data_IF_456665121196
#
_entry.id   IF_456665121196
#
_cell.length_a   1.000
_cell.length_b   1.000
_cell.length_c   1.000
_cell.angle_alpha   90.00
_cell.angle_beta   90.00
_cell.angle_gamma   90.00
#
_symmetry.space_group_name_H-M   'P 1'
#
loop_
_entity.id
_entity.type
_entity.pdbx_description
1 polymer ?
#
# COMPACT_ATOMS: atom_id res chain seq x y z
N UNK A 1 24.09 -0.67 -21.67
CA UNK A 1 23.68 -1.90 -21.68
C UNK A 1 22.45 -2.00 -20.68
N UNK A 2 21.19 -2.29 -21.75
CA UNK A 2 19.70 -2.22 -21.04
C UNK A 2 19.65 -2.94 -19.40
N UNK A 3 19.20 -2.44 -18.37
CA UNK A 3 18.72 -3.22 -17.62
C UNK A 3 17.32 -3.77 -17.83
N UNK A 4 17.17 -4.64 -18.43
CA UNK A 4 16.04 -5.67 -18.70
C UNK A 4 15.61 -6.28 -17.10
N UNK A 5 14.87 -5.40 -16.24
CA UNK A 5 14.03 -5.91 -15.18
C UNK A 5 13.53 -7.28 -15.66
N UNK A 6 13.81 -8.24 -15.48
CA UNK A 6 13.10 -9.58 -15.81
C UNK A 6 12.59 -9.82 -14.10
N UNK A 7 10.84 -9.76 -13.97
CA UNK A 7 10.33 -10.57 -12.99
C UNK A 7 10.77 -11.82 -13.12
N UNK A 8 11.20 -12.70 -12.00
CA UNK A 8 10.89 -14.26 -12.09
C UNK A 8 9.95 -14.63 -11.04
N UNK A 9 8.82 -15.00 -11.73
CA UNK A 9 7.78 -15.87 -10.89
C UNK A 9 8.45 -16.63 -9.95
N UNK A 10 7.34 -16.93 -8.64
CA UNK A 10 8.30 -17.76 -7.82
C UNK A 10 8.21 -19.05 -7.93
N UNK A 11 7.32 -19.36 -9.16
CA UNK A 11 7.36 -20.87 -9.92
C UNK A 11 8.53 -21.24 -10.80
N UNK A 12 9.18 -20.42 -11.20
CA UNK A 12 10.23 -20.06 -12.44
C UNK A 12 11.67 -19.87 -11.95
N UNK A 13 11.71 -20.03 -10.78
CA UNK A 13 13.39 -19.76 -9.69
C UNK A 13 14.09 -20.43 -10.15
N UNK A 14 13.72 -21.78 -9.88
CA UNK A 14 15.20 -23.08 -10.11
C UNK A 14 15.05 -23.06 -11.97
N UNK A 15 13.66 -23.08 -12.66
CA UNK A 15 14.31 -22.51 -14.16
C UNK A 15 14.72 -21.84 -14.73
N UNK A 16 14.36 -20.48 -14.10
CA UNK A 16 15.83 -19.00 -14.10
C UNK A 16 16.75 -19.31 -13.91
N UNK A 17 17.34 -19.86 -12.05
CA UNK A 17 18.67 -20.43 -11.94
C UNK A 17 19.25 -21.22 -13.33
N UNK A 18 18.51 -21.91 -13.53
CA UNK A 18 19.72 -23.50 -14.68
C UNK A 18 19.84 -22.16 -16.17
N UNK A 19 19.15 -21.27 -16.87
CA UNK A 19 18.59 -20.05 -17.76
C UNK A 19 20.06 -19.24 -17.49
N UNK A 20 20.14 -19.22 -16.44
CA UNK A 20 21.09 -17.68 -15.39
C UNK A 20 22.12 -17.98 -15.18
N UNK A 21 22.28 -19.35 -14.87
CA UNK A 21 23.71 -19.75 -14.17
C UNK A 21 25.33 -19.50 -14.61
N UNK A 22 25.33 -19.75 -15.33
CA UNK A 22 26.56 -19.50 -16.34
C UNK A 22 27.06 -17.99 -17.08
N UNK A 23 25.86 -17.63 -16.93
CA UNK A 23 25.41 -15.94 -17.25
C UNK A 23 25.85 -14.90 -16.37
N UNK A 24 24.19 -14.57 -15.93
CA UNK A 24 24.44 -13.51 -15.33
C UNK A 24 24.68 -13.79 -13.76
N UNK A 25 24.20 -14.92 -13.56
CA UNK A 25 24.50 -15.41 -11.66
C UNK A 25 26.27 -15.77 -11.81
N UNK A 26 26.70 -15.93 -12.75
CA UNK A 26 28.33 -16.06 -12.17
C UNK A 26 29.09 -14.61 -11.86
N UNK A 27 28.42 -13.94 -12.81
CA UNK A 27 29.21 -12.71 -12.18
C UNK A 27 28.83 -11.58 -11.04
N UNK A 28 27.28 -11.94 -10.29
CA UNK A 28 26.37 -11.24 -9.56
C UNK A 28 25.29 -12.42 -8.84
N UNK A 29 24.98 -12.08 -7.97
CA UNK A 29 23.66 -12.15 -7.48
C UNK A 29 22.62 -11.19 -8.03
N UNK A 30 21.73 -11.84 -8.24
CA UNK A 30 20.21 -11.05 -8.87
C UNK A 30 19.20 -10.70 -7.87
N UNK A 31 17.97 -9.68 -7.83
CA UNK A 31 17.34 -9.34 -6.58
C UNK A 31 16.11 -10.13 -7.52
N UNK A 32 15.37 -11.19 -7.37
CA UNK A 32 14.12 -11.69 -7.54
C UNK A 32 12.49 -11.08 -6.80
N UNK A 33 13.01 -10.71 -5.55
CA UNK A 33 11.97 -10.11 -4.59
C UNK A 33 12.40 -9.20 -3.92
N UNK A 34 11.65 -7.64 -3.87
CA UNK A 34 11.52 -6.77 -2.71
C UNK A 34 10.28 -6.62 -2.02
N UNK A 35 10.27 -6.48 -0.42
CA UNK A 35 9.30 -5.98 0.26
C UNK A 35 9.88 -5.41 1.37
N UNK A 36 9.11 -4.04 1.41
CA UNK A 36 9.82 -2.71 2.34
C UNK A 36 11.49 -2.87 2.11
N UNK A 37 12.24 -2.61 3.25
CA UNK A 37 13.80 -2.42 3.21
C UNK A 37 14.37 -3.92 2.72
N UNK A 38 13.51 -4.82 3.17
CA UNK A 38 14.14 -6.50 2.32
C UNK A 38 14.13 -6.73 0.92
N UNK A 39 14.79 -7.35 0.77
CA UNK A 39 15.36 -7.83 -0.94
C UNK A 39 16.14 -9.32 -0.55
N UNK A 40 15.17 -10.09 -1.70
CA UNK A 40 15.73 -11.53 -1.87
C UNK A 40 16.48 -11.93 -2.98
N UNK A 41 17.78 -12.27 -3.04
CA UNK A 41 18.48 -12.39 -3.34
C UNK A 41 18.33 -14.01 -4.19
N UNK A 42 18.52 -14.51 -5.52
CA UNK A 42 19.42 -15.32 -5.98
C UNK A 42 20.52 -15.12 -6.34
N UNK A 43 21.21 -16.06 -6.49
CA UNK A 43 22.60 -16.26 -6.44
C UNK A 43 23.33 -17.78 -6.82
N UNK A 44 24.35 -17.51 -7.62
CA UNK A 44 24.94 -19.00 -7.57
C UNK A 44 25.74 -19.26 -6.70
N UNK A 45 26.16 -20.32 -5.58
CA UNK A 45 27.29 -20.92 -4.65
C UNK A 45 27.92 -21.71 -5.50
N UNK A 46 27.52 -22.37 -6.22
CA UNK A 46 28.68 -23.59 -6.78
C UNK A 46 27.76 -23.64 -8.07
N UNK A 47 28.60 -24.79 -9.16
CA UNK A 47 27.80 -24.90 -10.38
C UNK A 47 26.79 -26.02 -10.30
N UNK A 48 26.62 -26.59 -8.97
CA UNK A 48 25.65 -26.94 -8.84
C UNK A 48 24.61 -26.93 -7.30
N UNK A 49 24.99 -25.45 -7.02
CA UNK A 49 24.17 -25.08 -6.17
C UNK A 49 23.11 -23.58 -5.94
N UNK A 50 22.12 -23.44 -5.84
CA UNK A 50 21.35 -22.30 -5.82
C UNK A 50 20.79 -21.59 -4.54
N UNK A 51 22.06 -20.79 -4.52
CA UNK A 51 21.62 -20.19 -3.27
C UNK A 51 20.57 -18.43 -3.20
N UNK A 52 19.80 -18.85 -1.83
CA UNK A 52 18.74 -17.47 -2.02
C UNK A 52 19.31 -16.98 -0.63
N UNK A 53 19.00 -15.40 -0.39
CA UNK A 53 19.70 -14.56 0.92
C UNK A 53 18.92 -13.59 0.87
N UNK A 54 17.85 -13.39 1.96
CA UNK A 54 16.78 -12.26 2.46
C UNK A 54 18.10 -11.16 3.08
N UNK A 55 18.30 -9.66 2.70
CA UNK A 55 19.25 -8.80 3.32
C UNK A 55 18.34 -7.91 3.15
N UNK A 56 18.40 -6.94 4.54
CA UNK A 56 17.75 -5.82 4.98
C UNK A 56 18.83 -4.86 3.98
N UNK A 57 18.63 -4.46 3.29
CA UNK A 57 18.80 -2.96 1.86
C UNK A 57 19.12 -1.96 3.03
N UNK A 58 18.71 -1.74 4.05
CA UNK A 58 18.87 -0.21 5.01
C UNK A 58 20.18 -0.83 5.79
N UNK A 59 19.99 -1.49 7.11
CA UNK A 59 20.68 -2.36 8.04
C UNK A 59 22.30 -2.98 6.87
N UNK A 60 21.91 -3.25 5.86
CA UNK A 60 23.42 -3.89 4.94
C UNK A 60 23.31 -5.36 5.98
N UNK A 61 22.49 -6.12 6.21
CA UNK A 61 22.23 -7.20 6.91
C UNK A 61 21.73 -8.53 6.14
N UNK A 62 22.90 -9.34 6.49
CA UNK A 62 21.88 -10.88 6.23
C UNK A 62 20.95 -11.08 7.10
N UNK A 63 20.03 -11.74 6.84
CA UNK A 63 18.72 -12.09 7.69
C UNK A 63 18.49 -13.25 7.75
N UNK A 64 18.37 -14.59 6.62
CA UNK A 64 18.13 -15.46 6.33
C UNK A 64 19.22 -15.82 4.92
N UNK A 65 19.56 -17.03 4.68
CA UNK A 65 19.96 -17.75 4.02
C UNK A 65 20.17 -19.48 3.19
N UNK A 66 19.28 -20.07 2.25
CA UNK A 66 19.11 -21.04 2.03
C UNK A 66 19.66 -21.69 0.66
N UNK A 67 20.28 -23.16 0.91
CA UNK A 67 20.37 -23.43 -0.31
C UNK A 67 20.16 -24.26 -1.17
N UNK A 68 19.52 -24.91 -2.74
CA UNK A 68 19.08 -25.49 -3.09
C UNK A 68 20.26 -26.58 -3.49
N UNK A 69 20.70 -28.25 -3.93
CA UNK A 69 21.40 -28.83 -5.62
C UNK A 69 20.49 -28.89 -6.02
N UNK A 70 21.04 -28.37 -7.22
CA UNK A 70 19.90 -28.33 -8.41
C UNK A 70 19.74 -29.69 -8.74
N UNK A 71 20.69 -30.51 -8.38
CA UNK A 71 20.15 -31.55 -9.44
C UNK A 71 19.09 -32.78 -8.82
N UNK A 72 19.18 -32.29 -7.28
CA UNK A 72 18.01 -33.21 -6.38
C UNK A 72 16.93 -32.68 -6.21
N UNK A 73 16.53 -31.51 -6.91
CA UNK A 73 15.68 -30.13 -6.35
C UNK A 73 14.81 -30.19 -7.31
N UNK A 74 13.47 -30.75 -7.13
CA UNK A 74 12.43 -30.05 -7.93
C UNK A 74 12.04 -28.62 -7.61
N UNK A 75 10.98 -28.30 -8.78
CA UNK A 75 10.79 -26.85 -9.39
C UNK A 75 9.79 -26.23 -8.02
N UNK A 76 9.00 -27.66 -7.38
CA UNK A 76 8.04 -27.27 -6.72
C UNK A 76 8.63 -26.72 -4.85
N UNK A 77 10.05 -27.45 -4.62
CA UNK A 77 10.41 -27.60 -3.58
C UNK A 77 11.44 -26.02 -3.37
N UNK A 78 11.85 -25.44 -4.49
CA UNK A 78 12.24 -24.67 -4.75
C UNK A 78 11.43 -23.07 -4.60
N UNK A 79 10.07 -23.29 -5.21
CA UNK A 79 8.86 -22.86 -5.35
C UNK A 79 8.24 -22.16 -4.33
N UNK A 80 8.36 -23.11 -2.92
CA UNK A 80 7.53 -23.20 -1.77
C UNK A 80 8.70 -22.27 -1.26
N UNK A 81 10.07 -22.68 -1.11
CA UNK A 81 11.11 -21.54 -0.75
C UNK A 81 11.08 -20.67 -0.70
N UNK A 82 10.80 -19.90 -1.98
CA UNK A 82 11.11 -18.54 -2.28
C UNK A 82 9.53 -17.94 -1.87
N UNK A 83 8.36 -18.89 -2.31
CA UNK A 83 7.22 -18.38 -1.01
C UNK A 83 7.44 -17.87 0.06
N UNK A 84 7.90 -18.73 0.45
CA UNK A 84 7.95 -18.92 2.47
C UNK A 84 9.34 -17.80 2.60
N UNK A 85 9.89 -17.54 1.75
CA UNK A 85 11.11 -16.49 2.38
C UNK A 85 10.15 -14.59 1.53
N UNK A 86 9.70 -15.15 0.51
CA UNK A 86 8.83 -13.80 0.80
C UNK A 86 7.50 -13.29 1.62
N UNK A 87 7.17 -14.09 2.21
CA UNK A 87 6.19 -14.56 3.57
C UNK A 87 6.63 -13.76 4.55
N UNK A 88 8.04 -14.47 4.90
CA UNK A 88 9.27 -13.86 5.95
C UNK A 88 9.60 -12.47 5.88
N UNK A 89 9.89 -12.21 4.77
CA UNK A 89 10.01 -10.62 4.19
C UNK A 89 8.59 -9.60 4.43
N UNK A 90 7.63 -9.92 4.64
CA UNK A 90 6.44 -9.37 4.88
C UNK A 90 6.35 -9.42 6.38
N UNK A 91 6.27 -10.32 6.84
CA UNK A 91 6.34 -10.49 8.73
C UNK A 91 7.65 -9.98 8.92
N UNK A 92 9.02 -9.75 8.18
CA UNK A 92 9.41 -9.08 9.16
C UNK A 92 9.42 -7.41 8.55
N UNK A 93 8.52 -7.01 7.41
CA UNK A 93 8.51 -5.72 7.46
C UNK A 93 7.50 -5.22 7.90
N UNK A 94 6.38 -6.04 8.32
CA UNK A 94 5.26 -5.69 8.97
C UNK A 94 5.81 -5.36 10.92
N UNK A 95 6.44 -6.43 10.94
CA UNK A 95 7.37 -6.12 12.48
C UNK A 95 7.83 -4.90 12.36
N UNK A 96 8.63 -4.55 12.09
CA UNK A 96 9.71 -3.29 11.56
C UNK A 96 8.64 -1.84 12.05
N UNK A 97 7.46 -2.28 10.81
CA UNK A 97 6.59 -0.96 10.56
C UNK A 97 6.21 -0.61 12.41
N UNK A 98 5.21 -1.80 12.91
CA UNK A 98 4.68 -1.78 14.03
C UNK A 98 5.70 -1.42 15.29
N UNK A 99 6.53 -1.85 14.91
CA UNK A 99 7.76 -1.28 16.29
C UNK A 99 8.12 -0.10 16.23
N UNK A 100 8.31 0.70 14.66
CA UNK A 100 8.15 1.77 14.42
C UNK A 100 6.77 2.65 15.14
N UNK A 101 5.70 2.07 14.32
CA UNK A 101 4.34 2.96 14.96
C UNK A 101 3.96 2.68 16.42
N UNK A 102 4.61 1.92 17.03
CA UNK A 102 4.50 1.48 18.57
C UNK A 102 5.00 2.40 19.12
N UNK A 103 6.43 3.24 18.44
CA UNK A 103 7.43 4.24 19.45
C UNK A 103 6.85 5.51 19.30
N UNK A 104 6.15 5.30 18.02
CA UNK A 104 5.18 6.53 18.13
C UNK A 104 4.56 6.66 18.67
N UNK A 105 3.55 6.14 18.96
CA UNK A 105 1.86 5.90 19.82
C UNK A 105 2.33 6.12 20.96
N UNK A 106 4.06 5.58 21.67
CA UNK A 106 4.10 5.46 22.72
C UNK A 106 4.29 7.27 22.99
N UNK A 107 4.96 8.24 22.49
CA UNK A 107 5.04 9.50 22.68
C UNK A 107 3.79 10.48 22.66
N UNK A 108 3.21 9.89 21.57
CA UNK A 108 1.56 10.43 21.86
C UNK A 108 0.81 10.16 23.39
N UNK A 109 1.39 8.82 23.34
CA UNK A 109 0.59 8.77 25.12
C UNK A 109 1.59 9.55 26.43
N UNK A 110 2.75 10.07 26.03
CA UNK A 110 3.23 10.80 26.73
C UNK A 110 3.28 12.06 26.73
N UNK A 111 2.74 12.46 25.44
CA UNK A 111 1.97 13.88 25.32
C UNK A 111 0.83 14.16 26.33
N UNK A 112 -0.12 13.39 25.73
CA UNK A 112 -1.14 13.39 26.57
C UNK A 112 -1.03 13.25 28.22
N UNK A 113 -0.06 12.38 28.38
CA UNK A 113 -0.05 12.32 30.05
C UNK A 113 0.42 13.49 30.81
N UNK A 114 0.87 14.14 30.35
CA UNK A 114 1.79 15.48 30.84
C UNK A 114 0.72 16.71 30.33
N UNK A 115 -0.21 16.38 29.52
CA UNK A 115 -1.72 17.57 29.34
C UNK A 115 -2.43 17.13 30.17
N UNK A 116 -2.36 16.28 30.46
CA UNK A 116 -3.56 15.51 32.08
C UNK A 116 -3.06 14.69 33.69
N UNK A 117 -2.00 16.09 33.32
CA UNK A 117 -1.28 15.43 34.99
C UNK A 117 -2.15 15.37 36.08
N UNK A 118 -2.47 16.23 35.99
CA UNK A 118 -3.55 17.01 37.25
C UNK A 118 -4.58 15.87 37.42
N UNK A 119 -5.13 14.77 36.15
CA UNK A 119 -6.18 14.18 36.43
C UNK A 119 -5.85 12.48 36.20
N UNK A 120 -4.46 12.02 36.54
CA UNK A 120 -3.75 10.88 35.86
C UNK A 120 -4.47 10.11 37.11
N UNK A 121 -4.89 10.30 38.40
CA UNK A 121 -5.25 9.47 39.45
C UNK A 121 -6.80 9.13 39.11
N UNK A 122 -7.54 9.98 38.52
CA UNK A 122 -8.91 9.98 38.17
C UNK A 122 -9.24 9.15 36.61
N UNK A 123 -8.33 9.23 35.96
CA UNK A 123 -8.50 8.89 34.69
C UNK A 123 -8.20 7.35 35.07
N UNK A 124 -6.43 6.64 35.26
CA UNK A 124 -6.62 6.03 35.95
C UNK A 124 -7.35 4.96 36.42
N UNK A 125 -8.04 4.95 37.81
CA UNK A 125 -9.19 4.62 38.00
C UNK A 125 -10.29 4.33 37.06
N UNK A 126 -10.61 4.89 36.24
CA UNK A 126 -11.44 4.53 35.40
C UNK A 126 -11.45 4.00 34.14
N UNK A 127 -10.30 3.75 34.16
CA UNK A 127 -10.05 2.70 32.70
C UNK A 127 -9.72 1.46 33.71
N UNK A 128 -8.85 1.14 34.53
CA UNK A 128 -9.06 -0.18 35.65
C UNK A 128 -10.47 -1.04 35.92
N UNK A 129 -11.42 0.16 36.00
CA UNK A 129 -12.70 -0.24 36.21
C UNK A 129 -13.32 -0.52 34.87
N UNK A 130 -13.59 -1.49 34.05
CA UNK A 130 -15.12 -2.17 33.33
C UNK A 130 -16.59 -2.15 33.61
N UNK A 131 -16.72 -0.76 33.28
CA UNK A 131 -18.11 -0.24 33.24
C UNK A 131 -19.09 -0.32 31.98
N UNK A 132 -19.89 -1.32 32.14
CA UNK A 132 -20.42 -1.07 30.57
C UNK A 132 -21.64 -0.45 31.18
N UNK A 133 -22.17 0.34 31.49
CA UNK A 133 -23.42 1.33 31.55
C UNK A 133 -22.42 2.70 31.84
N UNK A 134 -21.50 2.61 32.04
CA UNK A 134 -21.35 4.67 31.62
C UNK A 134 -20.33 4.92 30.56
N UNK A 135 -19.77 3.11 29.86
CA UNK A 135 -19.34 3.59 28.44
C UNK A 135 -20.25 3.92 27.81
N UNK A 136 -21.81 4.02 27.96
CA UNK A 136 -22.95 4.44 27.47
C UNK A 136 -23.27 5.74 27.15
N UNK A 137 -22.87 6.38 28.22
CA UNK A 137 -23.78 7.83 28.40
C UNK A 137 -22.38 8.68 28.72
N UNK A 138 -21.34 8.28 28.87
CA UNK A 138 -19.56 9.10 28.53
C UNK A 138 -19.29 9.21 27.54
N UNK A 139 -18.92 10.54 26.85
CA UNK A 139 -18.86 10.24 25.34
C UNK A 139 -16.84 10.37 25.27
N UNK A 140 -16.55 10.40 26.84
CA UNK A 140 -15.53 10.84 26.61
C UNK A 140 -14.28 9.82 27.20
N UNK A 141 -14.94 8.69 27.48
CA UNK A 141 -14.28 6.92 27.76
C UNK A 141 -13.75 6.88 26.37
N UNK A 142 -13.54 7.23 25.58
CA UNK A 142 -13.20 6.78 24.18
C UNK A 142 -11.74 7.85 23.90
N UNK A 143 -11.28 8.88 24.20
CA UNK A 143 -10.22 9.92 23.69
C UNK A 143 -9.21 9.14 23.73
N UNK A 144 -8.48 8.35 24.45
CA UNK A 144 -7.21 8.02 24.18
C UNK A 144 -7.02 7.17 22.64
N UNK A 145 -7.98 6.34 22.03
CA UNK A 145 -7.66 5.42 20.96
C UNK A 145 -8.33 6.60 19.81
N UNK A 146 -9.44 7.32 20.25
CA UNK A 146 -9.60 8.65 19.26
C UNK A 146 -8.61 8.93 18.99
N UNK A 147 -7.84 9.56 19.87
CA UNK A 147 -6.48 10.64 19.96
C UNK A 147 -5.30 10.12 19.08
N UNK A 148 -5.37 9.05 19.55
CA UNK A 148 -3.71 8.00 18.61
C UNK A 148 -4.75 7.84 17.62
N UNK A 149 -5.90 7.29 16.63
CA UNK A 149 -6.25 7.41 15.48
C UNK A 149 -6.42 9.00 14.40
N UNK A 150 -6.83 9.66 15.49
CA UNK A 150 -7.19 11.07 14.66
C UNK A 150 -5.57 11.57 14.37
N UNK A 151 -5.04 11.92 15.84
CA UNK A 151 -4.05 12.79 15.73
C UNK A 151 -2.33 12.04 14.84
N UNK A 152 -2.61 10.88 15.17
CA UNK A 152 -1.37 9.83 13.94
C UNK A 152 -1.47 10.39 12.61
N UNK A 153 -2.52 10.34 12.28
CA UNK A 153 -3.10 10.73 10.73
C UNK A 153 -2.79 12.49 10.19
N UNK A 154 -2.46 12.78 11.22
CA UNK A 154 -1.78 14.14 11.42
C UNK A 154 -0.68 14.45 11.14
N UNK A 155 -0.16 13.97 9.62
CA UNK A 155 1.53 14.57 9.91
C UNK A 155 2.08 15.45 10.79
N UNK A 156 1.27 16.44 10.44
CA UNK A 156 1.97 17.94 11.62
C UNK A 156 2.48 17.35 13.11
N UNK A 157 1.31 17.19 13.32
CA UNK A 157 0.71 16.39 15.02
C UNK A 157 2.66 15.74 15.08
N UNK A 158 2.57 14.39 14.57
CA UNK A 158 3.16 13.31 14.54
C UNK A 158 4.81 13.90 14.32
N UNK A 159 4.99 14.00 13.06
CA UNK A 159 6.31 15.13 13.34
C UNK A 159 6.80 15.78 14.34
N UNK A 160 6.15 17.01 14.83
CA UNK A 160 6.47 17.57 16.28
C UNK A 160 6.98 16.66 17.20
N UNK A 161 5.82 15.01 17.26
CA UNK A 161 6.17 14.81 18.46
C UNK A 161 7.36 13.96 18.07
N UNK A 162 7.79 13.18 16.63
CA UNK A 162 9.00 13.08 16.43
C UNK A 162 10.14 13.85 17.13
N UNK A 163 9.86 15.35 16.61
CA UNK A 163 11.27 16.20 16.86
C UNK A 163 11.45 16.57 18.33
N UNK A 164 9.71 16.50 19.44
CA UNK A 164 10.76 16.34 20.51
C UNK A 164 10.88 15.60 21.60
N UNK A 165 10.34 14.39 21.03
CA UNK A 165 11.10 13.16 21.96
C UNK A 165 12.30 12.34 21.70
N UNK A 166 12.40 12.38 20.54
CA UNK A 166 13.60 11.61 19.82
C UNK A 166 14.72 12.92 19.68
N UNK A 167 16.07 12.05 20.15
CA UNK A 167 17.15 13.11 20.48
C UNK A 167 18.42 12.77 19.26
N UNK A 168 18.21 11.57 18.91
CA UNK A 168 19.49 11.31 18.19
C UNK A 168 18.89 11.39 16.60
N UNK A 169 19.64 12.56 15.93
CA UNK A 169 18.96 13.26 14.36
C UNK A 169 19.36 12.04 13.49
N UNK A 170 20.27 11.20 13.80
CA UNK A 170 19.79 9.88 12.44
C UNK A 170 18.72 8.78 13.08
N UNK A 171 18.04 9.15 13.81
CA UNK A 171 17.24 8.05 13.98
C UNK A 171 15.20 9.30 13.86
N UNK A 172 16.25 10.20 14.03
CA UNK A 172 14.98 11.63 13.87
C UNK A 172 14.43 11.26 12.02
N UNK A 173 15.44 11.37 11.27
CA UNK A 173 15.10 11.46 9.87
C UNK A 173 14.54 9.93 9.46
N UNK A 174 14.94 9.10 10.01
CA UNK A 174 14.32 7.89 9.72
C UNK A 174 13.16 7.84 10.20
N UNK A 175 12.78 8.14 11.23
CA UNK A 175 11.46 8.08 12.07
C UNK A 175 10.59 8.83 10.47
N UNK A 176 10.65 10.34 10.90
CA UNK A 176 10.27 11.41 10.03
C UNK A 176 9.59 10.49 9.15
N UNK A 177 10.92 9.93 7.81
CA UNK A 177 10.11 9.21 6.57
C UNK A 177 9.24 7.90 6.58
N UNK A 178 9.64 7.31 7.72
CA UNK A 178 8.58 6.48 8.09
C UNK A 178 6.98 7.07 8.20
N UNK A 179 7.31 8.22 9.40
CA UNK A 179 5.90 8.55 9.84
C UNK A 179 5.09 8.96 8.20
N UNK A 180 6.18 9.57 7.44
CA UNK A 180 5.00 10.06 6.32
C UNK A 180 4.71 9.21 5.21
N UNK A 181 5.28 7.92 5.35
CA UNK A 181 5.24 7.50 3.94
C UNK A 181 3.98 6.01 4.48
N UNK A 182 3.97 6.12 6.06
CA UNK A 182 2.92 5.45 6.65
C UNK A 182 1.58 5.49 7.00
N UNK A 183 2.03 7.12 7.15
CA UNK A 183 0.32 7.90 7.32
C UNK A 183 -0.42 8.03 5.98
N UNK A 184 0.62 8.11 4.82
CA UNK A 184 0.00 8.44 3.34
C UNK A 184 0.07 7.48 2.49
N UNK A 185 0.06 6.33 3.02
CA UNK A 185 0.16 4.78 2.84
C UNK A 185 -1.28 4.41 3.54
N UNK A 186 -1.56 4.61 4.83
CA UNK A 186 -2.85 4.60 5.64
C UNK A 186 -3.69 5.72 4.72
N UNK A 187 -4.10 6.96 4.62
CA UNK A 187 -4.93 7.55 3.92
C UNK A 187 -5.13 7.78 2.78
N UNK A 188 -3.93 7.10 1.76
CA UNK A 188 -4.22 6.24 0.28
C UNK A 188 -5.35 5.38 0.37
N UNK A 189 -5.38 4.48 1.50
CA UNK A 189 -6.22 3.34 1.65
C UNK A 189 -7.54 3.86 2.35
N UNK A 190 -8.01 4.78 3.02
CA UNK A 190 -8.45 5.27 3.16
C UNK A 190 -9.78 6.59 2.07
N UNK A 191 -8.86 7.10 1.61
CA UNK A 191 -9.41 7.64 0.89
C UNK A 191 -10.05 6.45 -0.74
N UNK A 192 -9.21 5.59 -0.82
CA UNK A 192 -9.48 4.71 -1.88
C UNK A 192 -11.07 3.92 -1.30
N UNK A 193 -11.21 3.44 -0.23
CA UNK A 193 -12.43 2.71 0.60
C UNK A 193 -13.27 3.82 0.44
N UNK A 194 -13.55 5.23 0.60
CA UNK A 194 -14.58 6.70 0.59
C UNK A 194 -15.11 6.37 -0.82
N UNK A 195 -13.11 6.18 -1.76
CA UNK A 195 -14.17 6.18 -3.20
C UNK A 195 -14.80 5.31 -3.93
N UNK A 196 -14.77 3.71 -3.10
CA UNK A 196 -15.26 2.58 -3.26
C UNK A 196 -16.60 2.75 -3.11
N UNK A 197 -16.98 2.83 -1.49
CA UNK A 197 -18.29 3.28 -0.99
C UNK A 197 -18.93 4.55 -1.90
N UNK A 198 -17.92 5.42 -1.70
CA UNK A 198 -19.21 6.49 -2.79
C UNK A 198 -19.29 5.88 -3.71
N UNK A 199 -18.47 5.19 -4.80
CA UNK A 199 -18.79 4.51 -6.10
C UNK A 199 -19.93 3.77 -6.31
N UNK A 200 -19.77 2.93 -4.92
CA UNK A 200 -21.11 1.72 -5.06
C UNK A 200 -22.31 3.19 -4.50
N UNK A 201 -22.73 3.81 -3.46
CA UNK A 201 -23.19 4.51 -3.28
C UNK A 201 -24.17 5.37 -4.35
N UNK A 202 -23.24 6.14 -4.99
CA UNK A 202 -23.85 6.20 -6.32
C UNK A 202 -24.17 5.27 -7.47
N UNK A 203 -23.86 3.99 -7.33
CA UNK A 203 -24.02 2.97 -7.84
C UNK A 203 -25.83 2.40 -7.72
N UNK A 204 -25.53 2.67 -6.08
CA UNK A 204 -27.38 2.49 -5.55
C UNK A 204 -27.68 3.81 -5.99
N UNK A 205 -27.55 5.04 -6.37
CA UNK A 205 -28.53 6.32 -6.38
C UNK A 205 -28.55 6.25 -7.72
N UNK A 206 -28.10 6.12 -8.96
CA UNK A 206 -28.20 6.13 -10.16
C UNK A 206 -29.04 5.02 -10.80
N UNK A 207 -30.17 5.01 -10.48
CA UNK A 207 -31.62 4.82 -11.70
C UNK A 207 -32.24 5.21 -12.43
N UNK A 208 -31.36 5.85 -13.03
CA UNK A 208 -31.41 5.93 -14.80
C UNK A 208 -30.28 6.23 -15.59
N UNK A 209 -29.43 5.08 -15.67
CA UNK A 209 -28.78 5.60 -17.02
C UNK A 209 -29.15 6.29 -18.49
N UNK A 210 -28.86 7.73 -18.59
CA UNK A 210 -28.72 8.14 -19.33
C UNK A 210 -27.79 8.21 -20.83
N UNK A 211 -27.88 6.54 -21.57
CA UNK A 211 -26.70 7.07 -22.41
C UNK A 211 -26.66 7.77 -23.44
N UNK A 212 -25.57 8.22 -23.84
CA UNK A 212 -25.32 9.17 -24.55
C UNK A 212 -24.77 8.60 -26.04
N UNK A 213 -25.35 8.72 -27.23
CA UNK A 213 -24.45 7.86 -28.18
C UNK A 213 -24.24 9.39 -29.26
N UNK A 214 -22.96 9.57 -29.62
CA UNK A 214 -22.18 10.57 -30.11
C UNK A 214 -22.44 9.94 -31.88
N UNK A 215 -22.80 10.44 -33.26
CA UNK A 215 -22.45 9.88 -34.42
C UNK A 215 -22.69 11.03 -35.42
N UNK A 216 -21.84 10.53 -36.59
CA UNK A 216 -21.40 11.93 -37.68
C UNK A 216 -22.37 11.31 -38.97
N UNK A 217 -23.16 12.60 -38.98
CA UNK A 217 -23.46 11.98 -40.20
C UNK A 217 -23.60 13.22 -41.32
N UNK A 218 -23.29 12.96 -42.60
CA UNK A 218 -22.66 13.68 -44.09
C UNK A 218 -23.56 13.50 -44.24
N UNK A 219 -24.21 15.00 -45.25
CA UNK A 219 -25.37 15.34 -45.83
C UNK A 219 -24.26 15.62 -46.86
N UNK A 220 -24.50 15.16 -48.47
CA UNK A 220 -24.63 16.50 -49.73
C UNK A 220 -25.95 17.72 -49.75
N UNK A 221 -25.54 19.05 -49.18
CA UNK A 221 -26.34 19.43 -49.36
C UNK A 221 -25.46 20.91 -50.55
N UNK A 222 -26.17 21.80 -51.27
CA UNK A 222 -25.35 23.38 -52.07
C UNK A 222 -25.16 24.24 -51.38
N UNK A 223 -26.06 24.28 -50.27
CA UNK A 223 -25.63 25.35 -48.90
C UNK A 223 -25.85 24.51 -47.60
N UNK A 224 -25.34 24.90 -46.53
CA UNK A 224 -25.04 24.87 -45.29
C UNK A 224 -26.79 25.38 -44.83
N UNK A 225 -27.73 25.94 -44.95
CA UNK A 225 -28.97 25.95 -44.58
C UNK A 225 -29.70 24.57 -45.05
N UNK A 226 -29.26 24.37 -45.92
CA UNK A 226 -30.00 23.15 -46.43
C UNK A 226 -29.81 21.98 -46.16
N UNK A 227 -28.54 22.07 -45.69
CA UNK A 227 -27.77 20.99 -44.87
C UNK A 227 -28.29 20.78 -43.75
N UNK A 228 -28.40 21.80 -43.24
CA UNK A 228 -28.87 21.81 -41.23
C UNK A 228 -30.89 20.79 -41.35
N UNK A 229 -31.66 21.52 -42.62
CA UNK A 229 -32.95 21.66 -42.75
C UNK A 229 -33.32 19.99 -42.78
N UNK A 230 -32.02 19.20 -43.73
CA UNK A 230 -32.42 17.63 -44.21
C UNK A 230 -31.90 16.86 -43.11
N UNK A 231 -30.59 17.68 -42.71
CA UNK A 231 -30.09 16.83 -41.09
C UNK A 231 -31.55 16.63 -40.21
N UNK A 232 -31.98 18.06 -39.80
CA UNK A 232 -33.22 17.81 -38.48
C UNK A 232 -34.48 17.29 -39.47
N UNK A 233 -34.42 16.86 -40.81
CA UNK A 233 -35.73 16.33 -40.99
C UNK A 233 -35.17 14.57 -40.73
N UNK A 234 -34.40 14.31 -41.36
CA UNK A 234 -33.38 13.02 -41.04
C UNK A 234 -33.65 12.20 -39.69
N UNK A 235 -33.72 13.61 -38.64
CA UNK A 235 -33.67 13.47 -37.25
C UNK A 235 -35.07 13.14 -36.59
N UNK A 236 -35.70 14.28 -37.13
CA UNK A 236 -37.03 14.37 -36.45
C UNK A 236 -38.08 13.44 -37.03
N UNK A 237 -38.08 12.33 -37.93
CA UNK A 237 -38.70 11.34 -38.36
C UNK A 237 -38.59 10.38 -37.23
N UNK A 238 -37.82 9.98 -36.22
CA UNK A 238 -38.12 9.32 -35.28
C UNK A 238 -38.78 9.58 -33.86
N UNK A 239 -39.96 9.05 -33.47
CA UNK A 239 -40.67 9.73 -32.26
C UNK A 239 -40.00 10.24 -30.87
N UNK A 240 -38.91 9.08 -31.18
CA UNK A 240 -38.54 8.77 -29.23
C UNK A 240 -37.15 10.00 -29.66
N UNK A 241 -36.68 10.76 -30.25
CA UNK A 241 -35.77 12.01 -30.45
C UNK A 241 -36.28 13.01 -30.21
N UNK A 242 -36.26 13.82 -29.45
CA UNK A 242 -36.47 15.22 -29.15
C UNK A 242 -35.23 15.84 -29.43
N UNK A 243 -35.40 16.75 -30.38
CA UNK A 243 -34.80 17.94 -30.95
C UNK A 243 -34.61 19.40 -29.90
N UNK A 244 -34.17 19.71 -29.27
CA UNK A 244 -34.40 20.79 -28.74
C UNK A 244 -33.77 21.75 -29.56
N UNK A 245 -35.03 22.95 -29.80
CA UNK A 245 -34.83 24.24 -30.90
C UNK A 245 -32.99 25.15 -30.42
#
# INVERSE_FOLDING_TARGET
MSRTFRYISNEDVLKSFKEFRDTLLSERPVIIARHGDYALYLEKKTDSELGLRIMNEEKKALVEERSYDINRTTDELVSRGVRHACQKMSELSDEDVNMKRFQIWKWYLLDWQKEHEAEQNDIVSKEIEWNEELMQQETELMDMEKYLHGDYLNLGHTLNLIERYLVDPGHKELFRKFAINDIMEMASEDTKVKSIEEAERRSQEEEVKLHTYQFTVSVEATDKEKARRALLHYLAGDERISVQK
#
